data_IF_551434854948
#
_entry.id   IF_551434854948
#
_cell.length_a   1.000
_cell.length_b   1.000
_cell.length_c   1.000
_cell.angle_alpha   90.00
_cell.angle_beta   90.00
_cell.angle_gamma   90.00
#
_symmetry.space_group_name_H-M   'P 1'
#
loop_
_entity.id
_entity.type
_entity.pdbx_description
1 polymer ?
#
# COMPACT_ATOMS: atom_id res chain seq x y z
N UNK A 1 10.76 14.40 14.37
CA UNK A 1 11.33 13.69 13.56
C UNK A 1 10.53 12.89 12.76
N UNK A 2 10.45 13.20 11.72
CA UNK A 2 9.64 12.86 10.58
C UNK A 2 10.24 11.70 9.92
N UNK A 3 10.57 10.65 9.64
CA UNK A 3 11.26 9.86 9.18
C UNK A 3 11.01 9.61 7.89
N UNK A 4 11.94 10.24 6.73
CA UNK A 4 11.51 10.67 5.38
C UNK A 4 10.80 9.27 5.06
N UNK A 5 9.74 9.30 4.06
CA UNK A 5 8.70 8.24 3.83
C UNK A 5 9.61 7.77 2.13
N UNK A 6 10.66 7.32 2.62
CA UNK A 6 11.01 6.86 1.45
C UNK A 6 10.51 5.64 0.60
N UNK A 7 9.63 6.25 -0.09
CA UNK A 7 8.55 5.64 -0.60
C UNK A 7 9.97 4.59 -1.81
N UNK A 8 9.46 2.86 -1.95
CA UNK A 8 9.94 2.06 -2.67
C UNK A 8 10.05 2.24 -3.91
N UNK A 9 9.17 2.81 -4.24
CA UNK A 9 8.40 3.46 -5.29
C UNK A 9 9.57 4.56 -6.40
N UNK A 10 9.90 5.36 -5.07
CA UNK A 10 11.23 6.32 -5.64
C UNK A 10 12.34 5.56 -6.50
N UNK A 11 12.96 4.37 -5.90
CA UNK A 11 14.10 3.27 -6.85
C UNK A 11 13.41 2.70 -8.21
N UNK A 12 12.37 2.90 -8.42
CA UNK A 12 11.62 2.04 -9.61
C UNK A 12 10.25 2.31 -10.02
N UNK A 13 10.23 3.68 -10.22
CA UNK A 13 8.92 4.51 -10.35
C UNK A 13 8.02 3.64 -11.70
N UNK A 14 8.65 3.63 -12.63
CA UNK A 14 8.06 2.90 -14.02
C UNK A 14 7.61 1.49 -13.87
N UNK A 15 8.40 0.40 -13.05
CA UNK A 15 7.88 -0.66 -12.80
C UNK A 15 6.53 -0.42 -11.56
N UNK A 16 6.53 0.35 -10.91
CA UNK A 16 5.05 0.48 -9.92
C UNK A 16 3.98 0.92 -11.25
N UNK A 17 4.41 1.68 -11.91
CA UNK A 17 3.48 2.58 -12.44
C UNK A 17 2.84 1.60 -13.93
N UNK A 18 4.03 0.78 -13.80
CA UNK A 18 3.03 -0.49 -15.12
C UNK A 18 2.62 -1.29 -14.07
N UNK A 19 2.69 -2.04 -12.99
CA UNK A 19 1.93 -2.84 -12.45
C UNK A 19 0.86 -2.30 -12.01
N UNK A 20 1.03 -0.96 -11.54
CA UNK A 20 -0.36 -0.30 -11.00
C UNK A 20 -1.46 -0.10 -12.51
N UNK A 21 -1.09 0.02 -13.44
CA UNK A 21 -1.49 -0.01 -14.86
C UNK A 21 -2.51 -1.32 -15.05
N UNK A 22 -1.77 -2.49 -15.01
CA UNK A 22 -2.02 -3.70 -14.85
C UNK A 22 -3.26 -4.23 -13.86
N UNK A 23 -2.70 -3.47 -12.73
CA UNK A 23 -3.37 -3.96 -11.10
C UNK A 23 -4.59 -3.50 -11.72
N UNK A 24 -4.94 -2.60 -12.41
CA UNK A 24 -6.02 -2.15 -11.99
C UNK A 24 -7.19 -2.63 -13.31
N UNK A 25 -6.29 -3.12 -14.45
CA UNK A 25 -7.41 -3.88 -15.32
C UNK A 25 -7.43 -5.00 -15.10
N UNK A 26 -7.20 -5.91 -14.04
CA UNK A 26 -7.59 -6.76 -12.97
C UNK A 26 -6.30 -8.12 -13.31
N UNK A 27 -5.47 -7.33 -13.37
CA UNK A 27 -4.10 -8.38 -13.12
C UNK A 27 -3.57 -8.85 -11.63
N UNK A 28 -4.01 -9.94 -11.68
CA UNK A 28 -3.56 -10.60 -9.89
C UNK A 28 -1.98 -10.59 -9.44
N UNK A 29 -1.49 -10.82 -10.82
CA UNK A 29 -0.06 -11.21 -10.72
C UNK A 29 0.81 -9.38 -10.15
N UNK A 30 0.33 -8.56 -10.94
CA UNK A 30 0.53 -7.26 -10.98
C UNK A 30 0.47 -6.60 -9.67
N UNK A 31 -1.15 -6.87 -8.91
CA UNK A 31 -1.10 -6.15 -7.49
C UNK A 31 -0.28 -7.59 -6.72
N UNK A 32 -0.06 -8.71 -6.57
CA UNK A 32 0.93 -9.13 -5.88
C UNK A 32 1.81 -8.76 -6.03
N UNK A 33 2.74 -8.60 -6.90
CA UNK A 33 4.18 -7.58 -6.77
C UNK A 33 3.97 -6.33 -5.95
N UNK A 34 3.00 -5.12 -6.59
CA UNK A 34 2.59 -4.57 -5.91
C UNK A 34 2.60 -4.45 -3.78
N UNK A 35 1.69 -5.30 -3.47
CA UNK A 35 1.41 -6.48 -2.31
C UNK A 35 3.14 -6.40 -1.58
N UNK A 36 3.85 -7.34 -2.51
CA UNK A 36 5.27 -8.16 -1.94
C UNK A 36 5.91 -6.58 -1.68
N UNK A 37 6.18 -5.66 -2.49
CA UNK A 37 7.28 -4.33 -2.16
C UNK A 37 6.42 -3.56 -0.89
N UNK A 38 5.36 -3.66 -0.96
CA UNK A 38 4.39 -2.51 0.61
C UNK A 38 4.01 -3.33 1.12
N UNK A 39 4.14 -5.03 1.53
CA UNK A 39 3.69 -5.44 2.52
C UNK A 39 4.40 -4.85 4.10
N UNK A 40 5.51 -5.13 4.06
CA UNK A 40 6.29 -5.00 5.03
C UNK A 40 6.21 -3.90 6.00
N UNK A 41 5.96 -2.85 5.14
CA UNK A 41 5.96 -1.56 5.41
C UNK A 41 4.36 -0.72 5.77
N UNK A 42 3.43 -1.11 5.42
CA UNK A 42 1.97 -0.83 5.49
C UNK A 42 1.89 -1.80 7.21
N UNK A 43 2.65 -3.43 7.05
CA UNK A 43 2.18 -4.10 8.77
C UNK A 43 3.31 -2.80 9.33
N UNK A 44 4.71 -2.81 9.47
CA UNK A 44 5.01 -2.00 10.32
C UNK A 44 4.52 -0.51 11.13
N UNK A 45 3.79 -0.24 9.68
CA UNK A 45 2.92 1.22 10.27
C UNK A 45 1.87 0.52 10.93
N UNK A 46 0.77 -0.53 10.93
CA UNK A 46 -0.43 -0.92 11.76
C UNK A 46 0.32 -1.40 12.76
N UNK A 47 1.51 -1.77 13.40
CA UNK A 47 2.03 -2.42 14.60
C UNK A 47 2.20 -0.77 15.17
N UNK A 48 2.68 0.27 14.18
CA UNK A 48 2.82 1.20 15.07
C UNK A 48 1.91 1.85 15.65
N UNK A 49 1.05 1.98 14.95
CA UNK A 49 -0.47 2.19 15.55
C UNK A 49 -1.64 1.80 16.54
N UNK A 50 -1.72 0.62 16.36
CA UNK A 50 -2.10 -0.33 17.17
C UNK A 50 -1.52 -0.45 18.42
N UNK A 51 -0.12 -0.93 18.43
CA UNK A 51 0.43 -1.78 19.50
C UNK A 51 0.34 -3.20 19.54
N UNK A 52 -0.21 -3.86 18.36
CA UNK A 52 -0.44 -5.18 18.85
C UNK A 52 -0.30 -5.87 17.33
N UNK A 53 0.61 -6.93 17.57
CA UNK A 53 0.87 -7.72 16.32
C UNK A 53 0.04 -8.22 15.13
N UNK A 54 -0.73 -8.98 16.44
CA UNK A 54 -1.87 -9.65 15.80
C UNK A 54 -2.89 -8.98 15.20
N UNK A 55 -3.54 -7.60 15.87
CA UNK A 55 -4.25 -6.44 14.66
C UNK A 55 -3.61 -5.68 14.13
N UNK A 56 -2.41 -5.91 13.82
CA UNK A 56 -1.50 -5.35 12.96
C UNK A 56 -1.60 -6.31 11.42
N UNK A 57 -1.36 -7.84 11.84
CA UNK A 57 -1.53 -9.02 10.99
C UNK A 57 -3.33 -8.55 9.79
N UNK A 58 -4.01 -8.50 10.95
CA UNK A 58 -5.48 -8.42 9.96
C UNK A 58 -5.81 -7.30 9.38
N UNK A 59 -5.13 -5.84 10.08
CA UNK A 59 -5.75 -4.64 9.65
C UNK A 59 -4.66 -4.63 7.88
N UNK A 60 -3.60 -5.35 8.14
CA UNK A 60 -2.10 -5.44 6.88
C UNK A 60 -3.30 -5.98 5.59
N UNK A 61 -3.90 -6.78 6.05
CA UNK A 61 -4.56 -7.51 4.93
C UNK A 61 -6.02 -6.62 4.62
N UNK A 62 -6.71 -6.28 5.28
CA UNK A 62 -7.39 -5.05 5.27
C UNK A 62 -7.26 -4.02 4.51
N UNK A 63 -5.98 -3.53 4.41
CA UNK A 63 -5.57 -2.62 3.60
C UNK A 63 -5.84 -2.77 2.20
N UNK A 64 -4.95 -4.24 2.00
CA UNK A 64 -4.74 -4.65 0.48
C UNK A 64 -5.88 -5.21 0.02
N UNK A 65 -6.74 -5.44 0.44
CA UNK A 65 -7.77 -5.70 0.20
C UNK A 65 -8.86 -4.43 -0.02
N UNK A 66 -8.86 -3.33 1.10
CA UNK A 66 -9.38 -1.76 0.28
C UNK A 66 -8.66 -1.40 -1.02
N UNK A 67 -7.37 -1.76 -1.00
CA UNK A 67 -6.32 -0.63 -1.79
C UNK A 67 -6.75 -2.00 -3.52
N UNK A 68 -6.94 -3.23 -3.26
CA UNK A 68 -7.41 -3.87 -4.65
C UNK A 68 -8.98 -3.63 -5.26
N UNK A 69 -9.81 -3.00 -4.00
CA UNK A 69 -11.17 -2.56 -3.98
C UNK A 69 -10.76 -1.15 -5.06
N UNK A 70 -10.04 -0.52 -4.19
CA UNK A 70 -9.48 1.28 -4.39
C UNK A 70 -9.05 1.45 -5.96
N UNK A 71 -8.51 0.80 -6.09
CA UNK A 71 -7.32 0.54 -7.08
C UNK A 71 -7.59 1.68 -8.18
N UNK A 72 -8.72 1.27 -9.01
CA UNK A 72 -9.08 1.88 -10.17
C UNK A 72 -9.41 3.29 -10.01
N UNK A 73 -9.61 4.04 -8.82
CA UNK A 73 -9.76 5.32 -7.94
C UNK A 73 -8.13 5.96 -7.59
N UNK A 74 -7.45 5.29 -8.16
CA UNK A 74 -5.89 6.00 -7.85
C UNK A 74 -5.59 6.62 -9.66
N UNK A 75 -5.02 7.72 -9.15
CA UNK A 75 -5.26 8.97 -10.20
C UNK A 75 -3.72 9.01 -10.68
N UNK A 76 -3.20 8.61 -10.01
CA UNK A 76 -1.29 8.73 -10.59
C UNK A 76 -0.70 9.99 -10.01
N UNK A 77 -1.92 11.41 -9.22
CA UNK A 77 -1.11 11.86 -8.83
C UNK A 77 -0.40 12.33 -7.14
N UNK A 78 0.22 11.13 -7.03
CA UNK A 78 0.95 10.86 -5.88
C UNK A 78 2.02 9.35 -6.67
N UNK A 79 3.33 9.45 -5.70
CA UNK A 79 3.47 7.60 -5.82
C UNK A 79 2.32 6.78 -5.25
N UNK A 80 2.32 5.54 -5.61
CA UNK A 80 1.72 4.42 -5.33
C UNK A 80 1.53 4.20 -3.33
N UNK A 81 3.05 3.97 -3.12
CA UNK A 81 3.14 4.09 -1.87
C UNK A 81 2.34 5.60 -0.56
N UNK A 82 2.49 6.67 -1.12
CA UNK A 82 1.96 7.30 -0.60
C UNK A 82 -0.12 7.38 -0.68
N UNK A 83 -0.48 7.06 -1.72
CA UNK A 83 -2.04 6.72 -1.60
C UNK A 83 -1.86 5.40 -0.67
N UNK A 84 -0.86 4.02 -0.72
CA UNK A 84 -1.61 3.50 -0.12
C UNK A 84 -1.11 3.97 1.59
N UNK A 85 0.14 4.44 1.84
CA UNK A 85 0.21 5.04 3.06
C UNK A 85 -1.29 5.56 3.83
N UNK A 86 -1.57 6.62 2.94
CA UNK A 86 -3.00 7.34 3.18
C UNK A 86 -4.80 6.42 3.48
N UNK A 87 -4.15 5.49 2.50
CA UNK A 87 -5.45 4.31 2.73
C UNK A 87 -5.25 3.51 4.37
N UNK A 88 -4.05 3.02 4.42
CA UNK A 88 -3.51 2.43 5.42
C UNK A 88 -4.09 3.29 6.89
N UNK A 89 -3.17 4.42 6.72
CA UNK A 89 -3.92 5.33 7.91
C UNK A 89 -5.53 5.34 8.41
N UNK A 90 -6.18 5.32 7.37
CA UNK A 90 -7.61 5.41 6.72
C UNK A 90 -8.22 4.01 7.55
N UNK A 91 -7.91 3.39 7.60
CA UNK A 91 -8.57 1.41 7.46
C UNK A 91 -7.78 1.51 9.36
N UNK A 92 -6.90 2.39 9.79
CA UNK A 92 -6.59 1.82 11.33
C UNK A 92 -7.06 2.89 12.14
N UNK A 93 -7.65 3.96 11.46
CA UNK A 93 -8.61 4.96 12.34
C UNK A 93 -10.03 5.00 12.15
N UNK A 94 -10.21 3.66 11.02
CA UNK A 94 -12.06 3.62 11.37
C UNK A 94 -12.10 2.15 11.76
#
# INVERSE_FOLDING_TARGET
MTVPIIDDDSLQPERIAHDVARATAGDRQAFERLYRTHVNRVFALCVRMTNDRSAAEELTQDVFVRAWQKLSLFRGDSAFGTWLHRLAVNVVLN
#
